data_IF_552235537830
#
_entry.id   IF_552235537830
#
_cell.length_a   1.000
_cell.length_b   1.000
_cell.length_c   1.000
_cell.angle_alpha   90.00
_cell.angle_beta   90.00
_cell.angle_gamma   90.00
#
_symmetry.space_group_name_H-M   'P 1'
#
loop_
_entity.id
_entity.type
_entity.pdbx_description
1 polymer ?
#
# COMPACT_ATOMS: atom_id res chain seq x y z
N UNK A 1 -13.39 9.61 -3.28
CA UNK A 1 -12.68 9.28 -2.68
C UNK A 1 -12.16 8.14 -3.63
N UNK A 2 -11.96 8.08 -5.31
CA UNK A 2 -12.08 7.58 -6.50
C UNK A 2 -10.83 7.68 -7.30
N UNK A 3 -10.20 8.73 -7.50
CA UNK A 3 -9.00 9.27 -8.75
C UNK A 3 -8.09 8.58 -8.90
N UNK A 4 -7.25 8.22 -7.55
CA UNK A 4 -6.37 8.28 -7.13
C UNK A 4 -5.95 6.41 -7.24
N UNK A 5 -6.71 5.74 -7.22
CA UNK A 5 -7.00 4.20 -7.50
C UNK A 5 -6.88 4.31 -8.68
N UNK A 6 -7.83 5.12 -9.52
CA UNK A 6 -7.77 5.00 -10.69
C UNK A 6 -6.64 5.44 -11.65
N UNK A 7 -5.27 6.22 -11.36
CA UNK A 7 -4.40 6.14 -11.85
C UNK A 7 -2.81 5.24 -11.63
N UNK A 8 -2.73 4.78 -10.50
CA UNK A 8 -2.26 3.89 -10.20
C UNK A 8 -2.34 2.68 -10.96
N UNK A 9 -3.62 2.22 -11.08
CA UNK A 9 -4.08 1.28 -11.50
C UNK A 9 -4.22 1.05 -13.13
N UNK A 10 -4.50 2.70 -13.81
CA UNK A 10 -4.70 2.79 -14.80
C UNK A 10 -3.05 2.75 -15.76
N UNK A 11 -1.71 3.26 -15.00
CA UNK A 11 -0.62 2.43 -15.25
C UNK A 11 -0.30 1.63 -14.97
N UNK A 12 -0.49 0.70 -13.70
CA UNK A 12 -0.44 -0.34 -14.28
C UNK A 12 -0.86 -1.73 -14.52
N UNK A 13 -2.10 -1.00 -15.22
CA UNK A 13 -2.81 -2.08 -16.55
C UNK A 13 -2.17 -2.27 -17.74
N UNK A 14 -1.63 -0.75 -18.03
CA UNK A 14 -1.31 -0.36 -19.83
C UNK A 14 0.31 -1.30 -19.59
N UNK A 15 0.80 -1.86 -18.88
CA UNK A 15 1.69 -2.88 -18.90
C UNK A 15 3.30 -2.09 -18.47
N UNK A 16 2.77 -0.71 -18.33
CA UNK A 16 3.95 0.42 -18.12
C UNK A 16 4.09 0.51 -16.32
N UNK A 17 4.36 -0.97 -15.74
CA UNK A 17 4.49 -0.99 -14.16
C UNK A 17 6.22 -0.42 -13.98
N UNK A 18 6.65 -0.10 -14.75
CA UNK A 18 8.27 0.97 -14.45
C UNK A 18 8.02 2.34 -14.77
N UNK A 19 7.00 2.66 -15.37
CA UNK A 19 6.21 4.15 -15.74
C UNK A 19 5.86 4.66 -14.38
N UNK A 20 4.58 3.77 -13.90
CA UNK A 20 4.12 3.89 -12.32
C UNK A 20 4.75 3.85 -11.40
N UNK A 21 6.11 3.24 -11.12
CA UNK A 21 7.09 3.47 -10.45
C UNK A 21 7.54 4.22 -10.43
N UNK A 22 7.98 4.99 -11.40
CA UNK A 22 8.55 6.44 -12.04
C UNK A 22 7.63 7.70 -11.26
N UNK A 23 6.80 7.17 -11.53
CA UNK A 23 5.16 8.37 -11.23
C UNK A 23 5.33 8.45 -9.76
N UNK A 24 4.85 7.25 -9.15
CA UNK A 24 4.91 6.72 -7.56
C UNK A 24 5.89 7.34 -6.86
N UNK A 25 7.48 7.53 -7.48
CA UNK A 25 8.33 7.82 -6.43
C UNK A 25 8.34 9.57 -6.85
N UNK A 26 7.87 10.28 -7.85
CA UNK A 26 7.42 11.50 -8.02
C UNK A 26 6.29 12.24 -7.48
N UNK A 27 5.73 10.79 -7.25
CA UNK A 27 4.50 11.65 -6.21
C UNK A 27 4.88 11.51 -4.85
N UNK A 28 5.97 10.41 -4.17
CA UNK A 28 6.38 10.34 -3.21
C UNK A 28 7.66 11.54 -2.66
N UNK A 29 7.92 11.77 -3.66
CA UNK A 29 8.75 13.36 -3.80
C UNK A 29 7.99 14.40 -3.49
N UNK A 30 7.13 14.89 -3.72
CA UNK A 30 6.30 16.11 -4.03
C UNK A 30 5.15 15.71 -2.58
N UNK A 31 4.66 14.99 -1.88
CA UNK A 31 3.65 14.51 -1.16
C UNK A 31 4.25 12.85 -0.02
N UNK A 32 5.74 13.72 0.54
CA UNK A 32 6.13 12.45 1.91
C UNK A 32 5.39 12.06 2.41
N UNK A 33 4.54 12.63 3.16
CA UNK A 33 3.38 12.36 4.34
C UNK A 33 2.04 11.75 3.68
N UNK A 34 2.14 11.88 2.48
CA UNK A 34 0.36 11.32 1.81
C UNK A 34 0.75 9.88 1.89
N UNK A 35 -0.32 9.19 2.77
CA UNK A 35 -0.23 7.63 3.41
C UNK A 35 -0.75 7.07 2.19
N UNK A 36 -2.01 7.71 1.19
CA UNK A 36 -2.29 7.22 0.21
C UNK A 36 -1.24 7.17 -0.81
N UNK A 37 0.02 7.68 -0.96
CA UNK A 37 0.61 7.88 -1.90
C UNK A 37 1.88 6.95 -1.60
N UNK A 38 2.32 6.08 -0.51
CA UNK A 38 2.97 5.28 -0.14
C UNK A 38 2.25 3.80 -0.34
N UNK A 39 1.12 3.85 -0.09
CA UNK A 39 0.05 2.82 -0.06
C UNK A 39 0.42 2.37 -1.82
N UNK A 40 -0.13 3.68 -2.81
CA UNK A 40 -0.09 3.71 -4.32
C UNK A 40 1.67 2.81 -4.63
N UNK A 41 2.56 3.33 -4.20
CA UNK A 41 4.29 2.79 -3.92
C UNK A 41 4.05 1.14 -4.04
N UNK A 42 3.69 0.78 -2.59
CA UNK A 42 3.48 -0.21 -2.09
C UNK A 42 2.67 -1.17 -3.11
N UNK A 43 1.67 -0.98 -4.00
CA UNK A 43 0.64 -1.82 -4.99
C UNK A 43 1.50 -2.24 -5.88
N UNK A 44 2.29 -0.69 -6.46
CA UNK A 44 3.10 -1.10 -8.10
C UNK A 44 4.07 -2.10 -7.24
N UNK A 45 4.87 -2.20 -6.25
CA UNK A 45 5.78 -2.50 -5.89
C UNK A 45 5.79 -4.03 -5.54
N UNK A 46 4.45 -4.48 -5.42
CA UNK A 46 4.08 -5.85 -4.85
C UNK A 46 3.44 -6.32 -6.71
N UNK A 47 3.05 -5.82 -7.41
CA UNK A 47 2.37 -6.04 -8.60
C UNK A 47 3.67 -6.33 -9.91
N UNK A 48 5.10 -5.75 -9.58
CA UNK A 48 6.69 -6.09 -10.20
C UNK A 48 7.31 -6.69 -9.24
N UNK A 49 6.69 -7.66 -8.42
CA UNK A 49 7.18 -8.87 -7.61
C UNK A 49 8.46 -8.23 -6.69
N UNK A 50 8.27 -6.98 -6.36
CA UNK A 50 9.72 -6.38 -5.81
C UNK A 50 8.76 -6.38 -4.25
N UNK A 51 8.61 -7.42 -3.26
CA UNK A 51 8.07 -7.82 -2.50
C UNK A 51 8.61 -7.04 -1.11
N UNK A 52 9.72 -7.25 -0.58
CA UNK A 52 10.24 -6.85 0.56
C UNK A 52 9.80 -4.85 0.26
N UNK A 53 10.31 -4.56 -0.62
CA UNK A 53 10.01 -2.77 -0.99
C UNK A 53 8.77 -2.42 -0.70
N UNK A 54 7.94 -3.25 -1.40
CA UNK A 54 6.46 -3.09 -1.11
C UNK A 54 5.91 -3.17 0.36
N UNK A 55 6.39 -4.34 1.16
CA UNK A 55 6.45 -4.23 2.21
C UNK A 55 6.75 -2.73 3.38
N UNK A 56 7.70 -2.17 2.62
CA UNK A 56 8.43 -1.24 3.25
C UNK A 56 7.71 -0.15 3.19
N UNK A 57 7.16 0.10 1.93
CA UNK A 57 6.16 1.19 1.60
C UNK A 57 4.93 1.34 2.29
N UNK A 58 4.12 -0.13 2.03
CA UNK A 58 2.88 -0.22 2.95
C UNK A 58 2.95 0.13 4.15
N UNK A 59 4.06 -0.44 5.08
CA UNK A 59 4.68 0.22 6.56
C UNK A 59 4.56 1.74 6.62
N UNK A 60 4.73 2.33 5.75
CA UNK A 60 5.37 3.71 6.06
C UNK A 60 4.17 4.19 5.43
N UNK A 61 3.07 3.78 4.70
CA UNK A 61 1.69 4.65 4.41
C UNK A 61 0.96 3.88 6.04
N UNK A 62 1.41 3.03 6.42
CA UNK A 62 0.46 2.94 8.08
C UNK A 62 0.84 3.70 8.77
N UNK A 63 2.61 3.94 9.25
CA UNK A 63 2.62 5.23 9.85
C UNK A 63 2.41 6.47 9.63
N UNK A 64 1.85 6.94 8.68
CA UNK A 64 1.23 8.31 8.14
C UNK A 64 -0.39 8.11 7.46
N UNK A 65 -0.78 7.31 8.99
CA UNK A 65 -2.16 6.66 8.93
C UNK A 65 -3.06 6.26 7.92
N UNK A 66 -2.75 5.41 6.88
CA UNK A 66 -3.29 4.28 6.48
C UNK A 66 -3.99 3.58 7.11
N UNK A 67 -5.35 3.40 7.25
CA UNK A 67 -6.10 3.06 8.38
C UNK A 67 -7.31 2.07 7.92
N UNK A 68 -7.05 1.16 6.86
CA UNK A 68 -8.23 0.58 5.96
C UNK A 68 -7.38 -1.05 5.44
N UNK A 69 -7.08 -1.67 6.76
CA UNK A 69 -6.80 -3.08 7.08
C UNK A 69 -7.59 -4.16 6.01
N UNK A 70 -8.79 -4.10 5.85
CA UNK A 70 -10.17 -5.07 5.34
C UNK A 70 -9.79 -4.71 3.85
N UNK A 71 -9.48 -3.48 2.99
CA UNK A 71 -9.09 -3.13 1.93
C UNK A 71 -7.62 -3.87 1.68
N UNK A 72 -6.64 -3.34 2.70
CA UNK A 72 -5.59 -4.25 2.57
C UNK A 72 -5.52 -5.86 2.11
N UNK A 73 -6.52 -6.48 3.11
CA UNK A 73 -6.24 -7.51 2.91
C UNK A 73 -7.06 -8.47 1.52
N UNK A 74 -7.91 -7.31 0.81
CA UNK A 74 -8.69 -7.96 -0.42
C UNK A 74 -8.27 -7.65 -1.53
N UNK A 75 -7.55 -6.53 -1.56
CA UNK A 75 -6.85 -5.68 -2.58
C UNK A 75 -5.90 -6.94 -3.55
N UNK A 76 -6.40 -6.94 -4.72
CA UNK A 76 -5.78 -8.22 -5.66
C UNK A 76 -4.37 -7.88 -5.77
N UNK A 77 -3.35 -6.60 -5.98
CA UNK A 77 -2.42 -5.64 -6.25
C UNK A 77 -1.48 -6.37 -5.08
N UNK A 78 -1.99 -6.73 -3.90
CA UNK A 78 -1.54 -7.19 -2.55
C UNK A 78 -1.43 -8.83 -2.46
N UNK A 79 -1.55 -9.09 -3.56
CA UNK A 79 -1.86 -10.72 -3.66
C UNK A 79 -0.70 -11.39 -3.41
N UNK A 80 0.21 -11.24 -4.03
CA UNK A 80 1.54 -11.71 -4.09
C UNK A 80 2.30 -11.63 -2.35
N UNK A 81 1.76 -10.59 -1.42
CA UNK A 81 2.09 -10.20 -0.33
C UNK A 81 1.16 -11.00 1.11
N UNK A 82 0.27 -11.69 0.37
CA UNK A 82 -0.48 -12.40 1.66
C UNK A 82 0.66 -13.57 2.31
N UNK A 83 1.19 -14.06 1.08
CA UNK A 83 1.96 -15.25 2.36
C UNK A 83 3.17 -15.09 2.56
N UNK A 84 3.43 -13.10 3.02
CA UNK A 84 4.76 -13.15 4.01
C UNK A 84 3.84 -12.48 5.47
N UNK A 85 4.65 -13.47 6.37
CA UNK A 85 3.78 -13.15 7.48
C UNK A 85 4.13 -12.20 8.24
N UNK A 86 5.03 -11.27 7.95
CA UNK A 86 5.24 -9.50 7.69
C UNK A 86 3.55 -8.74 7.38
N UNK A 87 3.25 -8.69 6.05
CA UNK A 87 2.38 -8.74 5.65
C UNK A 87 0.74 -9.13 6.83
N UNK A 88 0.67 -10.13 7.36
CA UNK A 88 -0.41 -10.89 8.09
C UNK A 88 0.16 -9.80 9.35
N UNK A 89 0.90 -9.47 9.86
CA UNK A 89 1.56 -8.75 10.97
C UNK A 89 1.15 -7.41 10.99
N UNK A 90 1.50 -6.85 9.97
CA UNK A 90 0.40 -5.00 9.74
C UNK A 90 -0.96 -5.51 9.99
N UNK A 91 -1.88 -6.20 8.97
CA UNK A 91 -3.34 -6.16 8.98
C UNK A 91 -3.33 -6.31 10.73
N UNK A 92 -2.67 -7.07 11.35
CA UNK A 92 -3.55 -7.89 12.82
C UNK A 92 -2.98 -6.44 13.86
N UNK A 93 -1.90 -5.85 13.41
CA UNK A 93 -1.78 -4.29 14.00
C UNK A 93 -2.55 -3.31 13.56
N UNK A 94 -3.30 -3.09 12.23
CA UNK A 94 -4.00 -2.35 12.08
C UNK A 94 -5.92 -2.61 13.00
N UNK A 95 -6.44 -3.91 12.96
CA UNK A 95 -7.27 -4.39 13.27
C UNK A 95 -7.54 -3.78 14.55
N UNK A 96 -5.97 -3.93 15.81
CA UNK A 96 -6.38 -4.54 16.88
C UNK A 96 -6.15 -2.81 16.96
N UNK A 97 -6.04 -1.81 16.55
CA UNK A 97 -6.36 -0.69 16.33
C UNK A 97 -7.44 -0.24 16.53
N UNK A 98 -8.71 -0.53 16.01
CA UNK A 98 -9.65 -0.86 15.60
C UNK A 98 -10.54 -1.57 16.11
N UNK A 99 -10.31 -2.44 17.38
CA UNK A 99 -10.57 -2.93 18.57
C UNK A 99 -10.87 -2.35 19.53
N UNK A 100 -11.92 -1.86 20.61
CA UNK A 100 -12.52 -0.93 21.51
C UNK A 100 -11.64 -1.70 22.30
N UNK A 101 -10.94 -2.48 22.79
CA UNK A 101 -10.13 -3.04 24.22
C UNK A 101 -9.51 -2.32 24.33
N UNK A 102 -8.54 -1.97 23.37
CA UNK A 102 -6.59 -1.53 23.37
C UNK A 102 -6.89 0.17 24.31
N UNK A 103 -8.70 0.94 24.41
CA UNK A 103 -8.37 2.13 25.14
C UNK A 103 -8.77 2.08 26.26
N UNK A 104 -7.74 1.36 27.18
CA UNK A 104 -8.03 1.36 29.04
C UNK A 104 -6.69 2.07 29.76
#
# INVERSE_FOLDING_TARGET
MGVLVSLARVLTRLGLVEEGMKVDRRLVALMPRSPVVHYNLGCSLALTGRRRRALESLRQAIALGYDDPEFMRRDGDLACLRAEPVFAAMIAELVDRHSPISRN
#
